data_IF_466670239206
#
_entry.id   IF_466670239206
#
_cell.length_a   1.000
_cell.length_b   1.000
_cell.length_c   1.000
_cell.angle_alpha   90.00
_cell.angle_beta   90.00
_cell.angle_gamma   90.00
#
_symmetry.space_group_name_H-M   'P 1'
#
loop_
_entity.id
_entity.type
_entity.pdbx_description
1 polymer ?
#
# COMPACT_ATOMS: atom_id res chain seq x y z
N UNK A 1 25.68 -11.94 26.13
CA UNK A 1 25.44 -11.21 24.81
C UNK A 1 25.11 -12.12 23.71
N UNK A 2 23.94 -12.04 23.01
CA UNK A 2 23.17 -13.30 22.36
C UNK A 2 23.27 -12.68 20.93
N UNK A 3 24.39 -13.59 20.54
CA UNK A 3 24.95 -13.66 19.40
C UNK A 3 23.42 -14.00 18.20
N UNK A 4 22.78 -12.52 17.95
CA UNK A 4 21.91 -12.32 16.68
C UNK A 4 22.46 -13.35 15.55
N UNK A 5 21.77 -14.08 15.02
CA UNK A 5 22.16 -14.63 14.05
C UNK A 5 22.20 -13.83 13.16
N UNK A 6 23.12 -14.08 11.73
CA UNK A 6 22.95 -13.35 10.79
C UNK A 6 21.92 -13.54 9.42
N UNK A 7 21.09 -14.76 9.93
CA UNK A 7 19.90 -15.39 9.54
C UNK A 7 18.75 -13.98 10.12
N UNK A 8 18.94 -13.95 11.38
CA UNK A 8 17.78 -13.39 12.27
C UNK A 8 17.69 -11.96 11.91
N UNK A 9 18.84 -11.06 11.63
CA UNK A 9 18.98 -10.08 10.68
C UNK A 9 18.65 -9.76 9.50
N UNK A 10 19.09 -10.61 8.70
CA UNK A 10 18.45 -10.57 7.45
C UNK A 10 16.98 -10.98 7.24
N UNK A 11 16.22 -11.57 8.33
CA UNK A 11 14.57 -12.06 8.10
C UNK A 11 14.19 -11.11 8.62
N UNK A 12 14.94 -9.76 9.73
CA UNK A 12 14.12 -8.68 10.16
C UNK A 12 14.68 -7.49 9.55
N UNK A 13 15.25 -7.17 8.41
CA UNK A 13 15.47 -6.43 7.71
C UNK A 13 14.23 -6.52 6.45
N UNK A 14 14.30 -8.20 5.86
CA UNK A 14 13.36 -8.66 4.70
C UNK A 14 12.02 -8.34 5.13
N UNK A 15 11.59 -8.71 6.75
CA UNK A 15 10.32 -8.41 6.72
C UNK A 15 9.72 -7.18 6.68
N UNK A 16 10.43 -5.82 7.55
CA UNK A 16 10.40 -4.63 7.64
C UNK A 16 10.27 -3.84 5.96
N UNK A 17 10.83 -4.39 4.82
CA UNK A 17 10.33 -4.13 3.43
C UNK A 17 9.16 -4.74 3.15
N UNK A 18 8.80 -6.22 3.40
CA UNK A 18 7.37 -6.77 3.34
C UNK A 18 6.25 -6.01 3.82
N UNK A 19 6.36 -5.57 5.51
CA UNK A 19 5.64 -5.02 5.71
C UNK A 19 5.31 -3.49 5.32
N UNK A 20 6.50 -2.65 4.17
CA UNK A 20 5.90 -1.42 4.47
C UNK A 20 4.87 -1.40 3.25
N UNK A 21 5.32 -2.77 2.09
CA UNK A 21 4.82 -3.02 0.72
C UNK A 21 2.89 -3.00 1.20
N UNK A 22 3.08 -4.07 2.10
CA UNK A 22 1.49 -4.18 3.08
C UNK A 22 0.68 -3.21 3.39
N UNK A 23 1.50 -2.33 4.21
CA UNK A 23 0.85 -0.90 4.10
C UNK A 23 0.40 0.04 3.19
N UNK A 24 1.26 0.02 1.92
CA UNK A 24 0.84 0.75 1.14
C UNK A 24 -0.19 -0.10 0.46
N UNK A 25 -0.51 -1.33 0.18
CA UNK A 25 -1.86 -2.31 -0.37
C UNK A 25 -3.12 -1.21 0.76
N UNK A 26 -3.02 -1.34 2.01
CA UNK A 26 -4.16 -1.27 3.18
C UNK A 26 -4.52 0.42 3.20
N UNK A 27 -3.19 1.12 2.41
CA UNK A 27 -3.95 2.58 2.78
C UNK A 27 -4.66 2.70 1.58
N UNK A 28 -4.01 2.31 0.49
CA UNK A 28 -4.64 2.44 -1.11
C UNK A 28 -6.34 1.91 -0.74
N UNK A 29 -6.60 0.74 -0.33
CA UNK A 29 -8.06 0.14 -0.24
C UNK A 29 -8.46 1.06 1.08
N UNK A 30 -8.06 1.68 2.08
CA UNK A 30 -8.55 2.53 3.13
C UNK A 30 -8.80 3.95 1.73
N UNK A 31 -8.03 4.59 1.21
CA UNK A 31 -8.16 5.37 0.20
C UNK A 31 -9.61 5.57 -0.58
N UNK A 32 -9.51 4.34 -1.47
CA UNK A 32 -10.76 3.72 -2.10
C UNK A 32 -11.67 3.89 -1.30
N UNK A 33 -12.38 3.33 -0.33
CA UNK A 33 -13.39 3.49 0.17
C UNK A 33 -13.60 4.59 0.92
N UNK A 34 -12.65 5.75 1.34
CA UNK A 34 -12.93 7.10 1.48
C UNK A 34 -13.09 7.65 0.36
N UNK A 35 -12.99 7.64 -0.70
CA UNK A 35 -12.99 8.34 -2.22
C UNK A 35 -14.54 7.55 -2.43
N UNK A 36 -15.00 6.52 -2.53
CA UNK A 36 -16.18 6.36 -2.51
C UNK A 36 -17.32 6.61 -1.77
N UNK A 37 -16.60 6.96 -0.19
CA UNK A 37 -17.93 7.45 0.68
C UNK A 37 -18.30 9.51 0.03
N UNK A 38 -16.83 9.51 -0.30
CA UNK A 38 -17.15 11.00 -0.46
C UNK A 38 -17.77 11.11 -1.75
N UNK A 39 -17.83 10.29 -2.55
CA UNK A 39 -18.57 10.52 -4.05
C UNK A 39 -19.98 10.08 -3.47
N UNK A 40 -20.59 9.26 -2.57
CA UNK A 40 -21.61 9.34 -2.42
C UNK A 40 -22.84 9.82 -1.43
N UNK A 41 -22.00 11.00 -0.71
CA UNK A 41 -22.09 11.39 0.27
C UNK A 41 -22.31 13.29 0.23
N UNK A 42 -21.27 13.12 -0.49
CA UNK A 42 -20.47 14.85 -1.08
C UNK A 42 -21.54 15.34 -1.97
N UNK A 43 -22.64 16.09 -2.28
CA UNK A 43 -22.93 17.16 -3.28
C UNK A 43 -22.13 18.58 -3.87
N UNK A 44 -20.97 18.22 -3.60
CA UNK A 44 -20.14 19.44 -4.07
C UNK A 44 -19.25 18.95 -5.12
N UNK A 45 -19.34 19.57 -6.13
CA UNK A 45 -18.92 19.31 -7.31
C UNK A 45 -17.11 19.25 -7.10
N UNK A 46 -16.33 20.49 -6.52
CA UNK A 46 -15.22 20.25 -6.58
C UNK A 46 -14.61 19.16 -5.21
N UNK A 47 -15.21 18.97 -3.90
CA UNK A 47 -15.15 17.48 -3.01
C UNK A 47 -15.16 16.40 -4.10
N UNK A 48 -16.15 16.06 -4.60
CA UNK A 48 -16.73 14.89 -5.75
C UNK A 48 -15.49 14.51 -6.65
N UNK A 49 -14.85 16.19 -7.74
CA UNK A 49 -13.22 16.08 -8.23
C UNK A 49 -12.49 15.46 -7.80
N UNK A 50 -12.10 16.06 -6.47
CA UNK A 50 -10.80 15.74 -5.48
C UNK A 50 -11.10 14.16 -5.40
N UNK A 51 -11.59 13.38 -4.85
CA UNK A 51 -12.51 12.02 -4.72
C UNK A 51 -11.76 11.45 -5.58
N UNK A 52 -12.53 12.02 -7.35
CA UNK A 52 -12.19 11.06 -8.42
C UNK A 52 -10.55 10.72 -8.74
N UNK A 53 -10.01 12.05 -8.26
CA UNK A 53 -8.55 12.20 -8.33
C UNK A 53 -7.66 11.17 -7.18
N UNK A 54 -8.25 11.71 -5.88
CA UNK A 54 -7.31 10.49 -4.80
C UNK A 54 -8.27 8.81 -5.45
N UNK A 55 -9.05 8.45 -5.68
CA UNK A 55 -9.57 7.27 -6.40
C UNK A 55 -8.18 7.05 -7.28
N UNK A 56 -8.34 7.72 -8.46
CA UNK A 56 -7.41 7.26 -9.42
C UNK A 56 -6.11 7.33 -9.01
N UNK A 57 -5.85 7.74 -7.79
CA UNK A 57 -4.16 7.96 -7.41
C UNK A 57 -4.01 6.90 -6.31
N UNK A 58 -5.16 6.33 -5.81
CA UNK A 58 -4.87 4.79 -4.80
C UNK A 58 -4.97 3.13 -5.69
N UNK A 59 -5.63 4.17 -6.92
CA UNK A 59 -5.41 2.45 -7.75
C UNK A 59 -4.14 2.40 -8.07
N UNK A 60 -3.47 3.20 -8.91
CA UNK A 60 -2.55 3.33 -9.37
C UNK A 60 -1.54 2.63 -8.24
N UNK A 61 -1.46 3.32 -7.15
CA UNK A 61 -0.58 2.61 -5.62
C UNK A 61 -1.04 1.30 -5.28
N UNK A 62 -2.52 1.09 -5.23
CA UNK A 62 -2.50 -0.43 -5.20
C UNK A 62 -1.71 -1.33 -6.25
N UNK A 63 -1.62 -1.07 -7.32
CA UNK A 63 -0.66 -1.43 -9.16
C UNK A 63 0.50 -1.61 -8.51
N UNK A 64 1.03 -0.74 -8.09
CA UNK A 64 2.63 -0.47 -7.71
C UNK A 64 2.95 -1.56 -6.64
N UNK A 65 2.27 -1.52 -5.73
CA UNK A 65 2.03 -2.06 -4.57
C UNK A 65 2.11 -3.66 -4.55
N UNK A 66 1.82 -4.03 -5.63
CA UNK A 66 1.66 -5.60 -6.23
C UNK A 66 2.46 -6.06 -6.86
N UNK A 67 2.82 -5.05 -7.90
CA UNK A 67 4.15 -5.58 -8.65
C UNK A 67 5.14 -5.41 -7.92
N UNK A 68 5.32 -4.46 -6.62
CA UNK A 68 6.78 -4.92 -5.90
C UNK A 68 6.81 -6.05 -5.11
N UNK A 69 5.24 -6.37 -4.56
CA UNK A 69 4.98 -7.88 -3.98
C UNK A 69 5.54 -8.78 -4.49
N UNK A 70 5.08 -8.71 -5.89
CA UNK A 70 5.63 -9.69 -6.77
C UNK A 70 6.87 -10.16 -6.92
N UNK A 71 7.45 -8.77 -7.54
CA UNK A 71 8.81 -8.76 -7.77
C UNK A 71 9.61 -9.02 -6.76
N UNK A 72 9.15 -8.70 -5.37
CA UNK A 72 9.91 -8.88 -4.31
C UNK A 72 10.06 -11.11 -3.66
N UNK A 73 8.83 -11.02 -3.96
CA UNK A 73 8.36 -12.46 -4.06
C UNK A 73 9.29 -13.40 -5.03
N UNK A 74 9.08 -13.12 -6.34
CA UNK A 74 9.97 -13.48 -7.63
C UNK A 74 11.49 -13.92 -7.11
N UNK A 75 12.20 -12.51 -6.81
CA UNK A 75 13.64 -12.46 -5.90
C UNK A 75 13.94 -12.63 -5.09
N UNK A 76 13.08 -13.25 -4.06
CA UNK A 76 13.77 -14.01 -3.16
C UNK A 76 12.87 -15.48 -3.01
N UNK A 77 12.50 -15.76 -4.67
CA UNK A 77 12.38 -17.32 -4.58
C UNK A 77 13.59 -18.01 -5.19
#
# INVERSE_FOLDING_TARGET
MTTVSARDALLYATNDAMLKLYRVLIGSWILVFFSQFVLQTSIQPIVQFGAVVLLLASGVAFITGVVAIAHKVLAES
#
